data_IF_985681860830
#
_entry.id   IF_985681860830
#
_cell.length_a   1.000
_cell.length_b   1.000
_cell.length_c   1.000
_cell.angle_alpha   90.00
_cell.angle_beta   90.00
_cell.angle_gamma   90.00
#
_symmetry.space_group_name_H-M   'P 1'
#
loop_
_entity.id
_entity.type
_entity.pdbx_description
1 polymer ?
#
# COMPACT_ATOMS: atom_id res chain seq x y z
N UNK A 1 -31.47 -9.47 -24.31
CA UNK A 1 -32.92 -9.18 -25.47
C UNK A 1 -32.62 -9.06 -26.62
N UNK A 2 -32.78 -9.93 -27.25
CA UNK A 2 -32.46 -9.88 -29.11
C UNK A 2 -33.73 -8.43 -29.19
N UNK A 3 -33.38 -7.41 -29.89
CA UNK A 3 -34.22 -6.58 -30.34
C UNK A 3 -35.57 -6.84 -31.01
N UNK A 4 -35.44 -7.92 -31.79
CA UNK A 4 -36.53 -8.77 -32.42
C UNK A 4 -37.54 -9.19 -31.44
N UNK A 5 -37.21 -9.51 -30.55
CA UNK A 5 -37.89 -10.42 -29.76
C UNK A 5 -39.06 -8.85 -28.78
N UNK A 6 -38.48 -7.36 -28.86
CA UNK A 6 -38.96 -6.47 -28.40
C UNK A 6 -40.07 -5.45 -28.99
N UNK A 7 -40.09 -6.62 -30.42
CA UNK A 7 -40.99 -5.53 -31.33
C UNK A 7 -41.60 -6.66 -31.77
N UNK A 8 -41.75 -8.14 -31.07
CA UNK A 8 -42.37 -8.83 -32.15
C UNK A 8 -43.97 -8.66 -32.06
N UNK A 9 -44.93 -8.23 -31.34
CA UNK A 9 -46.31 -7.58 -30.68
C UNK A 9 -46.52 -6.61 -31.67
N UNK A 10 -45.88 -5.56 -31.90
CA UNK A 10 -46.10 -4.18 -32.74
C UNK A 10 -46.08 -4.88 -33.69
N UNK A 11 -45.10 -6.02 -34.72
CA UNK A 11 -45.26 -6.15 -36.06
C UNK A 11 -46.61 -7.08 -36.14
N UNK A 12 -46.87 -8.02 -35.60
CA UNK A 12 -47.87 -8.68 -35.30
C UNK A 12 -49.42 -8.00 -35.82
N UNK A 13 -49.49 -6.73 -34.87
CA UNK A 13 -50.45 -5.54 -34.76
C UNK A 13 -50.63 -4.92 -36.45
N UNK A 14 -48.94 -4.37 -36.86
CA UNK A 14 -49.18 -3.92 -37.88
C UNK A 14 -49.26 -5.20 -38.93
N UNK A 15 -49.58 -6.47 -38.88
CA UNK A 15 -49.63 -7.64 -39.76
C UNK A 15 -51.14 -7.74 -40.14
N UNK A 16 -51.54 -7.31 -38.79
CA UNK A 16 -53.19 -7.34 -39.08
C UNK A 16 -54.08 -6.53 -39.27
N UNK A 17 -53.50 -4.70 -39.30
CA UNK A 17 -54.32 -4.13 -39.83
C UNK A 17 -53.63 -3.78 -41.48
N UNK A 18 -52.61 -4.21 -41.70
CA UNK A 18 -52.21 -4.52 -43.64
C UNK A 18 -53.55 -5.58 -44.07
N UNK A 19 -53.70 -6.41 -43.19
CA UNK A 19 -54.37 -7.30 -44.11
C UNK A 19 -56.19 -6.87 -43.85
N UNK A 20 -56.42 -6.15 -42.62
CA UNK A 20 -57.69 -5.54 -43.21
C UNK A 20 -57.87 -4.00 -43.80
N UNK A 21 -56.57 -3.27 -44.14
CA UNK A 21 -56.86 -2.64 -45.29
C UNK A 21 -56.38 -3.13 -46.85
N UNK A 22 -56.13 -4.16 -46.79
CA UNK A 22 -56.12 -5.11 -47.93
C UNK A 22 -58.00 -5.34 -48.48
N UNK A 23 -58.31 -6.04 -47.48
CA UNK A 23 -59.71 -6.48 -47.18
C UNK A 23 -60.71 -5.24 -47.62
N UNK A 24 -60.55 -3.79 -46.92
CA UNK A 24 -61.67 -3.19 -47.23
C UNK A 24 -61.20 -2.36 -48.26
N UNK A 25 -60.20 -2.36 -49.09
CA UNK A 25 -59.92 -2.16 -50.74
C UNK A 25 -60.65 -3.05 -51.34
N UNK A 26 -60.30 -4.23 -51.01
CA UNK A 26 -61.37 -5.13 -52.72
C UNK A 26 -62.79 -4.94 -51.93
N UNK A 27 -63.38 -4.75 -50.64
CA UNK A 27 -64.62 -4.59 -50.86
C UNK A 27 -65.23 -3.27 -51.77
N UNK A 28 -64.61 -2.33 -51.29
CA UNK A 28 -65.50 -1.32 -52.23
C UNK A 28 -64.75 -0.34 -53.06
N UNK A 29 -64.05 -1.74 -53.85
CA UNK A 29 -63.35 -2.15 -55.27
C UNK A 29 -62.48 -0.53 -55.64
N UNK A 30 -61.49 0.07 -55.12
CA UNK A 30 -60.81 1.31 -55.34
C UNK A 30 -59.74 1.31 -55.84
N UNK A 31 -59.33 2.09 -56.56
CA UNK A 31 -58.33 2.25 -57.82
C UNK A 31 -56.97 1.70 -57.19
N UNK A 32 -56.36 0.50 -58.08
CA UNK A 32 -55.26 -0.02 -57.38
C UNK A 32 -53.95 0.96 -57.01
N UNK A 33 -53.84 2.08 -57.88
CA UNK A 33 -53.10 3.22 -57.71
C UNK A 33 -53.21 4.08 -56.23
N UNK A 34 -54.41 3.97 -55.45
CA UNK A 34 -54.75 4.90 -54.77
C UNK A 34 -54.21 3.95 -53.30
N UNK A 35 -54.78 2.54 -53.53
CA UNK A 35 -53.70 1.18 -53.02
C UNK A 35 -52.16 1.19 -52.39
N UNK A 36 -51.73 1.16 -53.57
CA UNK A 36 -50.03 1.34 -53.91
C UNK A 36 -49.39 2.67 -53.26
N UNK A 37 -50.48 3.66 -53.12
CA UNK A 37 -49.64 5.04 -52.26
C UNK A 37 -49.70 5.01 -51.17
N UNK A 38 -51.18 4.34 -50.35
CA UNK A 38 -51.86 4.41 -48.89
C UNK A 38 -50.25 3.03 -48.54
N UNK A 39 -49.86 2.06 -49.39
CA UNK A 39 -49.05 1.09 -48.72
C UNK A 39 -47.75 1.00 -48.75
N UNK A 40 -47.29 2.32 -49.61
CA UNK A 40 -46.22 2.77 -49.48
C UNK A 40 -45.71 4.13 -48.41
N UNK A 41 -46.53 4.73 -48.08
CA UNK A 41 -47.38 5.52 -47.15
C UNK A 41 -46.88 4.82 -45.72
N UNK A 42 -47.74 3.91 -45.45
CA UNK A 42 -47.71 2.79 -43.98
C UNK A 42 -46.13 2.45 -43.98
N UNK A 43 -45.78 1.88 -45.31
CA UNK A 43 -43.89 0.95 -45.03
C UNK A 43 -43.26 1.95 -44.87
N UNK A 44 -43.30 3.02 -44.76
CA UNK A 44 -42.62 4.29 -44.68
C UNK A 44 -42.20 5.19 -43.30
N UNK A 45 -43.86 4.69 -42.57
CA UNK A 45 -43.98 5.34 -41.22
C UNK A 45 -43.32 4.14 -40.31
N UNK A 46 -43.47 2.74 -40.81
CA UNK A 46 -43.19 1.68 -40.15
C UNK A 46 -41.62 1.38 -39.86
N UNK A 47 -41.06 2.02 -40.96
CA UNK A 47 -39.60 2.40 -41.01
C UNK A 47 -39.03 3.12 -39.94
N UNK A 48 -39.82 4.31 -39.75
CA UNK A 48 -39.59 5.38 -38.74
C UNK A 48 -39.82 5.40 -37.70
N UNK A 49 -40.65 3.73 -37.46
CA UNK A 49 -41.10 3.72 -36.33
C UNK A 49 -39.93 2.83 -35.69
N UNK A 50 -39.52 2.10 -36.46
CA UNK A 50 -38.73 1.10 -36.22
C UNK A 50 -37.59 1.18 -36.16
N UNK A 51 -36.73 2.95 -36.67
CA UNK A 51 -35.73 3.42 -36.33
C UNK A 51 -36.10 3.92 -34.66
N UNK A 52 -36.54 4.45 -34.33
CA UNK A 52 -37.10 5.45 -33.02
C UNK A 52 -36.66 3.95 -32.01
N UNK A 53 -37.64 3.10 -32.04
CA UNK A 53 -37.24 1.74 -31.01
C UNK A 53 -36.16 1.40 -31.59
N UNK A 54 -34.96 1.47 -32.44
CA UNK A 54 -33.63 0.75 -32.38
C UNK A 54 -32.83 1.75 -31.79
N UNK A 55 -33.06 2.74 -32.12
CA UNK A 55 -32.18 3.93 -31.11
C UNK A 55 -32.98 3.97 -30.21
N UNK A 56 -33.97 3.50 -29.27
CA UNK A 56 -34.21 3.60 -27.93
C UNK A 56 -33.78 2.32 -27.36
N UNK A 57 -33.79 1.36 -28.33
CA UNK A 57 -33.00 0.13 -27.89
C UNK A 57 -31.68 0.25 -27.46
N UNK A 58 -30.91 0.59 -28.31
CA UNK A 58 -29.31 1.07 -28.12
C UNK A 58 -29.10 1.67 -27.39
N UNK A 59 -29.64 2.92 -26.87
CA UNK A 59 -30.05 3.78 -25.74
C UNK A 59 -29.87 3.14 -24.58
N UNK A 60 -31.00 2.52 -24.58
CA UNK A 60 -31.28 1.98 -23.06
C UNK A 60 -30.21 0.31 -23.11
N UNK A 61 -29.65 -0.43 -23.97
CA UNK A 61 -28.08 -0.88 -23.81
C UNK A 61 -27.35 -0.07 -23.14
N UNK A 62 -26.71 0.85 -24.21
CA UNK A 62 -25.56 1.63 -23.16
C UNK A 62 -25.48 2.10 -21.95
N UNK A 63 -26.92 2.50 -21.95
CA UNK A 63 -27.33 2.51 -20.22
C UNK A 63 -27.04 1.72 -19.50
N UNK A 64 -27.41 0.66 -19.71
CA UNK A 64 -27.54 -0.42 -18.63
C UNK A 64 -25.80 -0.85 -18.59
N UNK A 65 -25.00 -0.92 -19.71
CA UNK A 65 -23.59 -0.93 -19.29
C UNK A 65 -22.65 -0.35 -18.26
N UNK A 66 -23.10 0.96 -18.67
CA UNK A 66 -22.94 2.00 -17.92
C UNK A 66 -22.89 2.19 -17.01
N UNK A 67 -24.24 1.52 -15.92
CA UNK A 67 -24.98 1.16 -14.60
C UNK A 67 -23.99 0.49 -14.32
N UNK A 68 -23.62 -1.22 -15.00
CA UNK A 68 -23.08 -2.80 -14.46
C UNK A 68 -21.55 -1.95 -14.33
N UNK A 69 -21.22 -0.69 -14.88
CA UNK A 69 -19.39 -0.72 -14.81
C UNK A 69 -19.61 0.11 -13.67
N UNK A 70 -20.34 0.79 -13.15
CA UNK A 70 -20.72 1.86 -12.13
C UNK A 70 -20.46 1.26 -11.15
N UNK A 71 -21.06 0.23 -11.19
CA UNK A 71 -21.76 -0.77 -9.93
C UNK A 71 -20.04 -1.51 -9.70
N UNK A 72 -19.60 -2.31 -10.42
CA UNK A 72 -18.25 -3.02 -10.63
C UNK A 72 -17.26 -2.03 -10.28
N UNK A 73 -17.17 -1.00 -10.59
CA UNK A 73 -15.75 0.34 -9.86
C UNK A 73 -16.43 0.38 -8.00
N UNK A 74 -17.84 1.09 -7.87
CA UNK A 74 -18.12 0.79 -6.51
C UNK A 74 -17.99 -0.06 -5.74
N UNK A 75 -18.33 -1.34 -6.41
CA UNK A 75 -17.81 -2.66 -5.58
C UNK A 75 -16.43 -3.09 -4.75
N UNK A 76 -15.62 -2.54 -6.29
CA UNK A 76 -13.59 -2.13 -6.07
C UNK A 76 -14.02 -1.38 -4.78
N UNK A 77 -14.12 -0.21 -5.19
CA UNK A 77 -13.79 1.08 -4.43
C UNK A 77 -14.08 0.50 -2.95
N UNK A 78 -15.15 -0.06 -2.47
CA UNK A 78 -15.57 -0.28 -1.11
C UNK A 78 -14.83 -1.34 -0.53
N UNK A 79 -14.11 -2.47 -1.36
CA UNK A 79 -13.52 -3.85 -1.50
C UNK A 79 -12.35 -3.12 -0.55
N UNK A 80 -11.64 -2.24 -1.55
CA UNK A 80 -10.35 -1.59 -1.19
C UNK A 80 -10.28 -0.71 0.10
N UNK A 81 -11.53 -0.20 0.34
CA UNK A 81 -11.90 0.74 1.70
C UNK A 81 -11.94 -0.33 2.72
N UNK A 82 -12.30 -1.73 2.58
CA UNK A 82 -12.85 -2.24 3.80
C UNK A 82 -10.92 -2.85 4.14
N UNK A 83 -10.37 -3.80 3.02
CA UNK A 83 -9.43 -4.39 3.03
C UNK A 83 -8.23 -2.71 4.01
N UNK A 84 -8.18 -1.77 3.28
CA UNK A 84 -7.59 -0.27 4.10
C UNK A 84 -7.70 -0.34 5.85
N UNK A 85 -9.28 -0.49 6.30
CA UNK A 85 -9.31 -0.26 7.23
C UNK A 85 -9.15 -1.63 8.04
N UNK A 86 -9.01 -2.50 7.16
CA UNK A 86 -9.00 -3.94 8.06
C UNK A 86 -7.24 -3.94 8.77
N UNK A 87 -6.38 -3.34 7.49
CA UNK A 87 -5.54 -3.24 7.76
C UNK A 87 -4.76 -2.12 9.01
N UNK A 88 -5.50 -0.94 8.42
CA UNK A 88 -5.07 -0.17 10.10
C UNK A 88 -5.40 -0.58 10.97
N UNK A 89 -6.23 -1.27 11.31
CA UNK A 89 -6.93 -1.88 12.61
C UNK A 89 -5.67 -3.24 13.17
N UNK A 90 -5.69 -3.95 11.93
CA UNK A 90 -4.50 -5.24 12.76
C UNK A 90 -3.30 -4.52 13.03
N UNK A 91 -2.81 -3.32 12.37
CA UNK A 91 -1.52 -2.27 13.12
C UNK A 91 -1.36 -1.83 14.09
N UNK A 92 -2.54 -1.32 14.50
CA UNK A 92 -3.10 -0.58 15.79
C UNK A 92 -3.44 -1.71 16.68
N UNK A 93 -3.91 -2.83 16.58
CA UNK A 93 -3.71 -3.86 17.68
C UNK A 93 -2.49 -4.57 17.66
N UNK A 94 -1.61 -4.94 16.42
CA UNK A 94 -0.08 -5.07 16.80
C UNK A 94 0.56 -4.10 17.90
N UNK A 95 0.62 -2.65 17.50
CA UNK A 95 1.43 -1.90 18.16
C UNK A 95 0.79 -1.42 19.21
N UNK A 96 -0.23 -1.46 19.53
CA UNK A 96 -1.22 -1.14 21.14
C UNK A 96 -0.26 -2.76 21.66
N UNK A 97 -0.20 -3.63 21.24
CA UNK A 97 0.41 -5.16 21.87
C UNK A 97 1.85 -5.12 22.22
N UNK A 98 2.39 -4.38 21.25
CA UNK A 98 4.02 -4.10 21.35
C UNK A 98 4.42 -3.23 22.54
N UNK A 99 3.56 -1.98 22.57
CA UNK A 99 3.73 -0.98 23.64
C UNK A 99 3.69 -1.55 24.82
N UNK A 100 2.54 -2.44 24.98
CA UNK A 100 2.11 -2.68 26.49
C UNK A 100 3.16 -3.33 26.88
N UNK A 101 4.12 -4.17 26.37
CA UNK A 101 5.37 -5.16 26.61
C UNK A 101 5.86 -4.31 27.74
N UNK A 102 7.03 -2.88 26.60
CA UNK A 102 7.72 -2.05 27.74
C UNK A 102 7.21 -1.95 28.58
N UNK A 103 5.91 -1.28 28.41
CA UNK A 103 5.34 -0.34 29.78
C UNK A 103 5.33 -1.57 31.17
N UNK A 104 4.95 -2.63 30.67
CA UNK A 104 4.89 -4.09 31.94
C UNK A 104 6.38 -4.34 32.54
N UNK A 105 7.44 -4.26 31.62
CA UNK A 105 8.67 -4.22 32.37
C UNK A 105 9.45 -3.07 32.70
N UNK A 106 8.61 -1.81 32.11
CA UNK A 106 9.47 -0.73 32.79
C UNK A 106 8.63 -0.64 34.48
N UNK A 107 7.59 -1.15 34.45
CA UNK A 107 6.52 -0.90 35.97
C UNK A 107 7.37 -1.72 36.64
N UNK A 108 7.71 -3.13 36.10
CA UNK A 108 8.24 -3.82 37.04
C UNK A 108 9.64 -3.75 37.09
N UNK A 109 10.27 -3.17 36.27
CA UNK A 109 11.83 -2.70 36.68
C UNK A 109 11.39 -1.92 37.87
N UNK A 110 10.36 -0.93 38.12
CA UNK A 110 10.28 0.30 39.09
C UNK A 110 10.08 -0.26 40.58
N UNK A 111 9.15 -1.62 40.19
CA UNK A 111 9.04 -2.11 41.63
C UNK A 111 10.09 -2.65 42.63
N UNK A 112 11.40 -2.78 41.58
CA UNK A 112 13.10 -3.79 41.85
C UNK A 112 13.76 -2.95 42.80
N UNK A 113 14.45 -3.40 43.63
CA UNK A 113 15.88 -2.41 44.36
C UNK A 113 16.77 -2.89 43.81
N UNK A 114 16.85 -2.97 42.33
CA UNK A 114 17.72 -3.26 41.34
C UNK A 114 19.00 -1.75 41.21
N UNK A 115 20.45 -2.72 41.71
CA UNK A 115 21.27 -1.83 41.00
C UNK A 115 21.19 -0.90 39.33
N UNK A 116 21.10 -0.18 38.95
CA UNK A 116 20.67 0.52 36.87
C UNK A 116 18.97 0.14 36.53
N UNK A 117 18.11 0.05 37.38
CA UNK A 117 16.96 0.64 37.46
C UNK A 117 16.78 1.83 36.28
N UNK A 118 17.11 2.61 36.88
CA UNK A 118 16.79 4.09 35.47
C UNK A 118 17.39 3.91 34.20
N UNK A 119 18.73 3.31 33.64
CA UNK A 119 19.24 2.61 32.82
C UNK A 119 17.94 1.62 32.04
N UNK A 120 17.60 0.47 32.39
CA UNK A 120 16.84 -0.41 32.25
C UNK A 120 15.78 0.45 31.90
N UNK A 121 14.84 1.12 32.77
CA UNK A 121 13.49 2.01 32.63
C UNK A 121 13.88 2.89 31.23
N UNK A 122 15.10 3.70 30.62
CA UNK A 122 14.91 4.38 30.12
C UNK A 122 14.95 3.47 28.73
N UNK A 123 15.71 2.40 28.58
CA UNK A 123 15.60 1.43 27.32
C UNK A 123 14.43 1.17 26.95
N UNK A 124 13.73 0.47 28.11
CA UNK A 124 11.52 0.52 27.60
C UNK A 124 11.13 1.35 27.14
N UNK A 125 11.61 3.10 27.29
CA UNK A 125 10.73 4.21 27.27
C UNK A 125 11.46 4.73 25.84
N UNK A 126 12.78 4.44 25.59
CA UNK A 126 13.15 4.41 24.56
C UNK A 126 12.48 3.37 23.67
N UNK A 127 11.96 2.06 24.07
CA UNK A 127 11.26 1.24 22.65
C UNK A 127 9.95 1.72 22.87
N UNK A 128 9.57 2.57 23.69
CA UNK A 128 7.91 2.51 23.60
C UNK A 128 7.54 3.97 22.31
N UNK A 129 9.03 4.91 23.12
CA UNK A 129 9.17 5.91 21.89
C UNK A 129 9.22 5.53 20.42
N UNK A 130 9.63 4.64 20.08
CA UNK A 130 10.35 3.88 18.79
C UNK A 130 8.91 2.95 18.08
N UNK A 131 8.47 2.09 18.57
CA UNK A 131 6.44 1.94 18.62
C UNK A 131 5.64 3.13 18.37
N UNK A 132 5.65 4.30 19.07
CA UNK A 132 4.97 5.47 18.70
C UNK A 132 5.39 5.98 17.75
N UNK A 133 6.50 6.36 17.35
CA UNK A 133 7.17 7.25 16.36
C UNK A 133 6.90 6.18 15.24
N UNK A 134 6.46 5.12 14.97
CA UNK A 134 6.26 3.79 13.78
C UNK A 134 5.05 4.19 13.66
N UNK A 135 4.31 3.89 14.72
CA UNK A 135 2.37 4.01 14.87
C UNK A 135 2.00 5.18 13.63
N UNK A 136 3.00 6.74 14.48
CA UNK A 136 2.70 8.13 13.47
C UNK A 136 2.94 7.93 12.57
N UNK A 137 4.23 7.61 12.05
CA UNK A 137 4.63 7.30 10.73
C UNK A 137 4.32 6.87 9.84
N UNK A 138 3.40 5.69 10.11
CA UNK A 138 2.97 4.51 9.05
C UNK A 138 1.48 5.78 8.90
N UNK A 139 0.27 6.22 9.68
CA UNK A 139 -0.71 6.84 9.59
C UNK A 139 0.17 8.64 8.36
N UNK A 140 0.89 8.55 8.87
CA UNK A 140 1.20 9.66 7.91
C UNK A 140 1.71 8.96 6.35
N UNK A 141 2.55 7.95 6.19
CA UNK A 141 2.54 7.47 5.13
C UNK A 141 0.99 6.92 4.00
N UNK A 142 0.17 7.11 4.92
CA UNK A 142 -0.88 6.36 4.58
C UNK A 142 -1.69 8.02 3.85
N UNK A 143 -1.68 8.71 4.61
CA UNK A 143 -1.96 9.92 4.13
C UNK A 143 -1.22 10.72 3.26
N UNK A 144 -2.01 10.38 1.90
CA UNK A 144 -0.91 11.10 0.90
C UNK A 144 -0.90 12.09 0.62
N UNK A 145 -1.30 12.90 1.48
CA UNK A 145 -1.13 14.19 1.55
C UNK A 145 0.44 15.01 2.18
N UNK A 146 1.00 13.94 3.36
CA UNK A 146 2.21 13.85 3.86
C UNK A 146 3.57 14.89 2.94
N UNK A 147 3.71 16.33 2.99
CA UNK A 147 4.72 17.07 2.86
C UNK A 147 5.32 16.94 2.85
N UNK A 148 6.59 15.74 1.92
CA UNK A 148 8.23 15.65 1.54
C UNK A 148 8.74 17.21 1.55
N UNK A 149 9.82 17.61 2.58
CA UNK A 149 10.53 18.75 2.87
C UNK A 149 12.07 18.07 2.69
N UNK A 150 12.16 18.42 1.08
CA UNK A 150 13.76 17.67 0.66
C UNK A 150 14.65 18.58 1.47
N UNK A 151 15.76 18.77 1.83
CA UNK A 151 16.87 19.85 2.29
C UNK A 151 18.04 19.11 2.24
N UNK A 152 18.94 20.05 1.93
CA UNK A 152 20.67 19.06 1.70
C UNK A 152 21.47 19.26 3.03
N UNK A 153 21.38 18.02 3.33
CA UNK A 153 21.94 17.69 4.66
C UNK A 153 23.17 16.67 5.35
N UNK A 154 24.12 16.91 5.92
CA UNK A 154 25.00 16.48 5.95
C UNK A 154 24.86 15.15 6.84
N UNK A 155 25.17 13.90 6.23
CA UNK A 155 24.60 12.57 6.57
C UNK A 155 24.91 12.36 7.88
N UNK A 156 26.12 12.46 8.17
CA UNK A 156 26.54 12.81 10.01
C UNK A 156 25.64 13.20 10.95
N UNK A 157 24.95 13.77 10.71
CA UNK A 157 23.70 14.91 11.41
C UNK A 157 22.70 13.82 11.38
N UNK A 158 22.55 13.10 10.64
CA UNK A 158 21.05 12.23 10.53
C UNK A 158 21.91 11.16 11.32
N UNK A 159 22.87 10.76 11.32
CA UNK A 159 23.39 9.11 12.18
C UNK A 159 23.17 9.67 13.21
N UNK A 160 24.16 10.46 13.20
CA UNK A 160 25.39 10.36 14.56
C UNK A 160 23.85 10.80 16.05
N UNK A 161 22.88 11.32 15.97
CA UNK A 161 22.22 11.38 16.81
C UNK A 161 21.37 10.34 17.47
N UNK A 162 21.02 9.21 16.13
CA UNK A 162 20.85 8.18 16.32
C UNK A 162 21.17 7.19 17.17
N UNK A 163 22.77 6.95 16.92
CA UNK A 163 24.18 6.22 17.79
C UNK A 163 24.14 7.08 19.25
N UNK A 164 24.07 7.86 19.57
CA UNK A 164 23.32 8.35 20.49
C UNK A 164 22.80 8.25 21.56
N UNK A 165 21.38 7.67 20.72
CA UNK A 165 19.87 7.04 21.48
C UNK A 165 20.14 5.92 21.75
N UNK A 166 20.64 5.37 21.24
CA UNK A 166 20.97 3.91 21.49
C UNK A 166 22.47 3.63 22.15
N UNK A 167 23.15 4.70 22.70
CA UNK A 167 23.97 4.35 23.27
C UNK A 167 24.66 3.41 24.41
N UNK A 168 23.28 3.67 25.30
CA UNK A 168 23.02 2.62 26.41
C UNK A 168 23.00 1.04 25.96
N UNK A 169 22.43 1.23 24.75
CA UNK A 169 22.03 -0.05 24.63
C UNK A 169 22.99 -1.24 24.11
N UNK A 170 23.94 -0.79 23.15
CA UNK A 170 25.25 -0.93 22.91
C UNK A 170 25.92 -1.54 23.68
N UNK A 171 26.22 -0.23 24.89
CA UNK A 171 27.00 -0.62 25.69
C UNK A 171 26.32 -2.33 26.67
N UNK A 172 25.30 -2.25 27.04
CA UNK A 172 24.42 -3.24 27.96
C UNK A 172 24.27 -4.50 26.83
N UNK A 173 24.46 -4.63 25.94
CA UNK A 173 24.38 -5.70 24.72
C UNK A 173 25.81 -6.28 24.47
N UNK A 174 26.84 -5.28 24.51
CA UNK A 174 28.24 -5.61 24.74
C UNK A 174 28.35 -5.44 23.11
N UNK A 175 27.49 -4.74 22.24
CA UNK A 175 27.70 -4.56 20.87
C UNK A 175 28.73 -3.32 20.02
N UNK A 176 29.43 -3.50 19.57
CA UNK A 176 30.29 -2.70 18.98
C UNK A 176 30.03 -2.04 18.12
N UNK A 177 30.12 -0.70 17.76
CA UNK A 177 29.36 0.03 16.57
C UNK A 177 30.77 0.69 16.28
N UNK A 178 31.18 0.40 14.75
CA UNK A 178 32.11 0.51 13.89
C UNK A 178 31.24 1.95 13.13
N UNK A 179 31.92 3.32 13.39
CA UNK A 179 31.41 4.27 12.57
C UNK A 179 32.36 5.75 12.46
N UNK A 180 32.23 6.16 11.21
CA UNK A 180 33.34 7.34 11.12
C UNK A 180 32.60 8.50 10.57
N UNK A 181 32.97 9.65 10.94
CA UNK A 181 31.79 10.58 10.90
C UNK A 181 31.99 11.13 9.12
N UNK A 182 31.20 10.94 8.55
CA UNK A 182 31.09 10.82 6.95
C UNK A 182 30.49 12.68 6.84
N UNK A 183 31.28 13.84 6.43
CA UNK A 183 30.49 15.18 6.09
C UNK A 183 29.58 15.31 4.61
N UNK A 184 29.83 14.61 4.05
CA UNK A 184 29.25 14.36 2.70
C UNK A 184 27.59 14.56 3.09
N UNK A 185 26.72 15.40 1.89
CA UNK A 185 25.78 16.15 1.40
C UNK A 185 25.08 15.23 1.25
N UNK A 186 23.29 15.04 1.52
CA UNK A 186 22.60 14.50 0.91
C UNK A 186 21.54 15.20 0.41
N UNK A 187 20.68 14.85 -0.20
CA UNK A 187 19.52 15.72 -0.45
C UNK A 187 18.57 15.16 -0.30
N UNK A 188 17.81 14.80 0.97
CA UNK A 188 16.54 13.97 1.88
C UNK A 188 15.41 14.86 2.75
N UNK A 189 14.88 14.26 3.17
CA UNK A 189 13.72 14.34 4.13
C UNK A 189 14.31 13.64 5.45
N UNK A 190 14.76 14.83 6.52
CA UNK A 190 15.16 14.21 7.53
C UNK A 190 14.60 13.20 8.19
N UNK A 191 13.66 13.57 8.60
CA UNK A 191 12.33 12.88 9.58
C UNK A 191 12.37 11.47 8.92
N UNK A 192 12.12 11.41 7.53
CA UNK A 192 11.74 9.76 7.04
C UNK A 192 13.10 9.49 6.70
N UNK A 193 14.00 9.96 6.26
CA UNK A 193 15.35 9.01 6.27
C UNK A 193 15.88 8.73 8.07
N UNK A 194 15.68 9.38 9.08
CA UNK A 194 16.18 9.45 10.20
C UNK A 194 15.49 8.03 10.55
N UNK A 195 14.27 8.29 10.68
CA UNK A 195 13.32 6.97 10.82
C UNK A 195 13.51 5.26 10.44
N UNK A 196 13.90 5.76 8.58
CA UNK A 196 14.93 4.34 8.04
C UNK A 196 16.19 3.90 8.25
N UNK A 197 17.11 4.87 8.65
CA UNK A 197 18.19 4.29 9.29
C UNK A 197 17.80 3.89 10.49
N UNK A 198 17.25 4.55 11.25
CA UNK A 198 16.62 4.56 12.76
C UNK A 198 16.49 2.70 13.01
N UNK A 199 15.65 2.35 12.39
CA UNK A 199 14.57 1.43 12.20
C UNK A 199 15.77 -0.08 11.54
N UNK A 200 16.65 0.14 10.67
CA UNK A 200 18.00 -0.46 10.12
C UNK A 200 19.22 -0.86 11.37
N UNK A 201 19.14 0.19 12.11
CA UNK A 201 20.45 0.05 13.01
C UNK A 201 19.52 -0.59 14.30
N UNK A 202 18.33 -0.56 14.88
CA UNK A 202 17.76 -1.06 15.31
C UNK A 202 17.29 -2.85 15.28
N UNK A 203 16.97 -3.36 14.15
CA UNK A 203 17.22 -4.40 13.29
C UNK A 203 18.98 -4.93 13.75
N UNK A 204 19.92 -4.39 13.23
CA UNK A 204 21.36 -4.80 13.64
C UNK A 204 21.38 -4.52 15.06
N UNK A 205 21.02 -4.49 16.19
CA UNK A 205 20.93 -4.37 17.37
C UNK A 205 20.29 -5.27 18.06
N UNK A 206 19.17 -5.89 17.55
CA UNK A 206 18.62 -6.61 17.77
C UNK A 206 19.04 -7.94 17.56
N UNK A 207 19.83 -8.53 16.48
CA UNK A 207 19.93 -9.56 15.62
C UNK A 207 21.49 -9.78 15.21
N UNK A 208 22.70 -8.77 16.22
CA UNK A 208 23.87 -8.45 15.90
C UNK A 208 24.32 -8.52 17.19
N UNK A 209 23.64 -8.78 18.40
CA UNK A 209 24.08 -8.58 20.38
C UNK A 209 25.19 -9.25 20.28
N UNK A 210 25.82 -8.48 21.07
CA UNK A 210 27.46 -9.08 21.50
C UNK A 210 28.36 -9.37 20.47
N UNK A 211 28.00 -8.63 19.44
CA UNK A 211 28.60 -8.77 18.21
C UNK A 211 29.22 -7.40 17.65
N UNK A 212 29.07 -7.40 16.16
CA UNK A 212 29.43 -5.95 15.38
C UNK A 212 28.83 -5.57 14.28
N UNK A 213 28.45 -3.96 14.75
CA UNK A 213 27.46 -3.38 13.51
C UNK A 213 28.84 -2.33 12.96
N UNK A 214 28.70 -1.90 12.15
CA UNK A 214 29.15 -1.18 10.60
C UNK A 214 28.47 0.01 10.33
N UNK A 215 28.39 0.91 10.20
CA UNK A 215 27.86 2.37 9.20
C UNK A 215 28.92 3.36 8.89
N UNK A 216 28.66 2.85 7.50
CA UNK A 216 29.58 3.28 6.61
C UNK A 216 28.69 4.35 5.15
N UNK A 217 29.63 5.24 5.17
CA UNK A 217 28.49 5.96 3.66
C UNK A 217 29.72 6.02 2.36
N UNK A 218 29.09 5.27 1.78
CA UNK A 218 30.26 5.28 0.39
C UNK A 218 29.94 7.21 -0.23
N UNK A 219 30.89 7.53 -0.77
CA UNK A 219 30.75 9.25 -1.34
C UNK A 219 30.78 8.80 -2.37
N UNK A 220 31.12 8.04 -3.44
CA UNK A 220 31.53 7.58 -4.83
C UNK A 220 29.84 7.34 -5.26
N UNK A 221 29.71 6.09 -4.62
CA UNK A 221 27.99 5.76 -4.93
C UNK A 221 27.04 6.42 -4.58
N UNK A 222 27.03 7.28 -3.46
CA UNK A 222 26.31 8.09 -2.49
C UNK A 222 25.01 6.89 -1.70
N UNK A 223 25.91 6.12 -1.23
CA UNK A 223 25.23 4.61 -0.58
C UNK A 223 25.45 4.69 1.13
N UNK A 224 24.53 4.98 2.01
CA UNK A 224 24.78 4.26 3.37
C UNK A 224 24.42 2.91 3.63
N UNK A 225 25.40 2.18 3.93
CA UNK A 225 25.29 0.96 4.62
C UNK A 225 25.36 0.90 5.83
N UNK A 226 24.05 -0.40 6.13
CA UNK A 226 24.18 -0.48 8.02
C UNK A 226 24.34 -1.84 7.69
N UNK A 227 25.77 -2.33 8.02
CA UNK A 227 25.85 -4.04 8.43
C UNK A 227 26.21 -4.54 9.63
N UNK A 228 25.78 -5.28 9.80
CA UNK A 228 25.84 -6.37 11.12
C UNK A 228 26.93 -7.65 10.96
N UNK A 229 27.27 -8.57 11.56
CA UNK A 229 27.95 -9.61 11.71
C UNK A 229 26.85 -10.48 12.38
N UNK A 230 25.71 -10.21 12.28
CA UNK A 230 24.81 -11.31 13.49
C UNK A 230 24.46 -12.77 12.95
N UNK A 231 22.90 -12.96 13.01
CA UNK A 231 22.55 -14.31 13.16
C UNK A 231 22.06 -14.37 11.57
N UNK A 232 21.98 -13.54 10.64
CA UNK A 232 21.96 -13.37 9.20
C UNK A 232 20.30 -13.34 9.15
N UNK A 233 20.63 -13.64 7.52
CA UNK A 233 18.25 -13.65 7.30
C UNK A 233 19.08 -15.30 6.57
N UNK A 234 17.78 -15.89 6.13
CA UNK A 234 17.63 -17.35 5.26
C UNK A 234 17.30 -16.78 3.77
N UNK A 235 17.63 -17.76 3.04
CA UNK A 235 17.61 -17.05 1.38
C UNK A 235 16.01 -17.87 1.20
N UNK A 236 14.94 -18.42 1.85
CA UNK A 236 13.76 -18.83 2.09
C UNK A 236 12.82 -16.93 2.73
N UNK A 237 13.40 -16.56 3.47
CA UNK A 237 13.28 -15.39 4.30
C UNK A 237 13.40 -13.84 3.35
N UNK A 238 14.50 -13.61 2.99
CA UNK A 238 15.19 -12.81 1.84
C UNK A 238 13.88 -12.06 1.29
N UNK A 239 12.96 -12.36 0.33
CA UNK A 239 12.02 -12.04 -0.40
C UNK A 239 10.97 -11.34 0.22
N UNK A 240 10.50 -12.17 1.47
CA UNK A 240 9.36 -11.44 2.61
C UNK A 240 9.89 -10.60 3.77
N UNK A 241 11.19 -10.42 3.97
CA UNK A 241 11.21 -9.04 5.07
C UNK A 241 11.09 -7.69 5.33
N UNK A 242 10.53 -7.70 3.58
CA UNK A 242 9.69 -6.50 3.35
C UNK A 242 8.37 -6.34 3.68
N UNK A 243 7.90 -7.78 3.96
CA UNK A 243 6.52 -7.65 3.72
C UNK A 243 5.74 -7.35 4.73
N UNK A 244 4.40 -7.17 4.77
CA UNK A 244 3.47 -6.38 5.99
C UNK A 244 3.36 -7.50 7.01
N UNK A 245 3.91 -7.33 7.98
CA UNK A 245 3.64 -8.13 9.37
C UNK A 245 4.65 -9.35 9.26
N UNK A 246 5.87 -9.66 8.75
CA UNK A 246 6.46 -10.70 8.47
C UNK A 246 7.80 -10.53 9.26
N UNK A 247 7.50 -12.00 10.20
CA UNK A 247 8.57 -11.72 11.10
C UNK A 247 9.05 -13.19 11.02
N UNK A 248 10.07 -12.96 9.99
CA UNK A 248 11.03 -14.58 9.80
C UNK A 248 10.86 -15.80 10.98
N UNK A 249 12.38 -17.03 10.22
CA UNK A 249 11.93 -17.99 11.68
C UNK A 249 12.89 -17.06 12.93
N UNK A 250 13.90 -15.96 13.16
CA UNK A 250 14.56 -15.85 13.83
C UNK A 250 13.97 -14.61 14.57
N UNK A 251 12.54 -14.18 13.86
CA UNK A 251 11.45 -13.21 14.47
C UNK A 251 10.39 -13.69 15.07
N UNK A 252 10.52 -15.16 14.89
CA UNK A 252 9.26 -15.91 15.66
C UNK A 252 9.70 -16.36 17.18
N UNK A 253 11.00 -16.47 17.15
CA UNK A 253 11.81 -17.17 18.13
C UNK A 253 12.29 -15.96 19.86
N UNK A 254 12.01 -15.24 18.86
CA UNK A 254 12.22 -13.67 19.68
C UNK A 254 11.06 -12.86 19.95
N UNK A 255 10.12 -13.68 20.40
CA UNK A 255 8.36 -12.87 20.95
C UNK A 255 8.41 -11.52 20.81
N UNK A 256 9.16 -10.73 20.30
CA UNK A 256 9.36 -9.05 20.18
C UNK A 256 9.75 -8.39 18.77
N UNK A 257 8.88 -9.08 17.43
CA UNK A 257 9.04 -8.61 16.06
C UNK A 257 7.53 -8.54 15.99
N UNK A 258 7.75 -7.58 15.68
CA UNK A 258 6.28 -6.88 15.11
C UNK A 258 5.71 -7.19 12.79
N UNK A 259 7.21 -7.47 12.86
CA UNK A 259 7.16 -7.45 11.59
C UNK A 259 7.02 -5.89 10.92
N UNK A 260 6.87 -5.11 11.81
CA UNK A 260 6.47 -3.17 10.87
C UNK A 260 7.61 -2.83 10.66
N UNK A 261 8.58 -3.09 11.08
CA UNK A 261 9.70 -2.22 10.75
C UNK A 261 10.51 -2.01 9.74
N UNK A 262 10.71 -3.23 9.17
CA UNK A 262 11.13 -3.38 7.66
C UNK A 262 10.15 -3.20 6.56
N UNK A 263 8.69 -3.34 6.77
CA UNK A 263 8.18 -2.77 5.95
C UNK A 263 7.82 -1.22 5.65
N UNK A 264 7.53 -0.78 7.23
CA UNK A 264 7.81 0.53 6.29
C UNK A 264 9.21 1.19 6.32
N UNK A 265 10.82 0.67 6.61
CA UNK A 265 11.41 1.13 5.51
C UNK A 265 11.39 0.88 4.12
N UNK A 266 10.34 0.37 3.79
CA UNK A 266 10.31 -0.27 1.99
C UNK A 266 9.48 0.94 1.97
N UNK A 267 8.13 1.10 2.82
CA UNK A 267 7.41 2.40 2.42
C UNK A 267 8.04 3.80 2.29
N UNK A 268 8.61 3.81 3.72
CA UNK A 268 9.60 4.99 3.06
C UNK A 268 10.60 5.21 2.14
N UNK A 269 11.14 4.48 1.88
CA UNK A 269 12.02 4.02 0.59
C UNK A 269 10.92 4.40 -0.80
N UNK A 270 10.41 3.70 -0.80
CA UNK A 270 9.29 3.74 -2.04
C UNK A 270 8.69 5.68 -1.67
N UNK A 271 8.16 6.14 -1.07
CA UNK A 271 7.69 7.45 -0.50
C UNK A 271 8.99 8.68 -0.58
N UNK A 272 10.02 8.39 -0.55
CA UNK A 272 11.27 9.41 -0.45
C UNK A 272 12.08 9.12 -1.85
N UNK A 273 11.39 7.77 -2.43
CA UNK A 273 12.77 8.05 -3.41
C UNK A 273 13.87 7.54 -3.21
N UNK A 274 14.38 7.17 -2.08
CA UNK A 274 15.65 6.42 -1.58
C UNK A 274 15.67 4.79 -1.78
N UNK A 275 15.94 4.33 -2.39
CA UNK A 275 16.32 2.49 -3.13
C UNK A 275 17.00 2.10 -2.24
N UNK A 276 16.51 0.82 -1.55
CA UNK A 276 16.70 0.05 -0.10
C UNK A 276 17.12 -1.33 -0.38
N UNK A 277 18.10 -1.86 -0.47
CA UNK A 277 18.36 -3.29 -0.67
C UNK A 277 19.13 -3.72 0.63
N UNK A 278 19.23 -5.31 0.30
CA UNK A 278 19.48 -6.29 1.14
C UNK A 278 20.40 -7.48 0.75
N UNK A 279 21.59 -7.49 1.30
CA UNK A 279 22.23 -8.74 1.61
C UNK A 279 22.88 -9.50 2.90
N UNK A 280 22.26 -10.84 2.68
CA UNK A 280 22.65 -11.23 4.22
C UNK A 280 22.84 -13.08 3.89
N UNK A 281 23.67 -13.83 4.62
CA UNK A 281 23.64 -14.84 4.59
C UNK A 281 23.53 -14.96 6.17
N UNK A 282 23.11 -16.44 6.46
CA UNK A 282 22.68 -17.49 7.50
C UNK A 282 23.93 -17.14 8.31
N UNK A 283 23.87 -16.86 9.51
CA UNK A 283 24.88 -16.78 10.61
C UNK A 283 26.29 -16.05 9.90
N UNK A 284 26.38 -15.63 9.28
CA UNK A 284 27.24 -14.12 8.03
C UNK A 284 27.26 -12.81 8.79
N UNK A 285 25.88 -12.75 8.68
CA UNK A 285 25.06 -11.01 9.14
C UNK A 285 24.53 -10.83 7.97
N UNK A 286 24.08 -9.31 8.09
CA UNK A 286 23.05 -8.85 6.77
C UNK A 286 23.53 -7.34 6.69
N UNK A 287 23.93 -6.93 5.52
CA UNK A 287 23.98 -5.50 5.28
C UNK A 287 23.28 -5.07 4.19
N UNK A 288 22.29 -4.21 4.98
CA UNK A 288 21.30 -3.07 4.07
C UNK A 288 22.15 -1.65 3.65
N UNK A 289 21.35 -1.32 2.32
CA UNK A 289 22.18 -0.57 1.82
C UNK A 289 20.92 0.71 1.37
N UNK A 290 20.73 1.68 1.38
CA UNK A 290 20.38 3.21 1.20
C UNK A 290 20.78 3.74 0.15
N UNK A 291 20.07 3.77 -0.71
CA UNK A 291 20.76 4.31 -2.19
C UNK A 291 20.51 6.30 -1.97
N UNK A 292 21.00 6.99 -2.25
CA UNK A 292 20.56 8.55 -1.97
C UNK A 292 20.90 8.73 -3.21
N UNK A 293 19.70 9.58 -4.01
CA UNK A 293 19.96 10.27 -5.28
C UNK A 293 21.09 10.97 -5.57
N UNK A 294 21.52 11.03 -7.07
CA UNK A 294 22.23 12.18 -7.33
C UNK A 294 22.11 13.61 -7.06
N UNK A 295 22.88 14.62 -6.84
CA UNK A 295 22.10 15.99 -7.35
C UNK A 295 21.17 16.70 -8.28
#
# INVERSE_FOLDING_TARGET
>A
MTFLKSITQEIAIVIVIFVLFGLMFYLYHLPLEAYLLALGVILLLLLIFIGIKYLSFVKTISQQQQIENLENALYQLKNEQIEYKNDVESYFLTWVHQMKTPITAAQLLLERDEPNVVNRVRQEVIQIDNYTSLALSYLKLLNETSDISVTKISINNIIRPIIMKYSIQFIDQKTKIHYEPCHHEVLTDVRWTSLMIEQLINNALKYARGKDIWIEFDEQSNQLYVKDNGVGISEADLPKIFDKGYSGYNGQRQSNSSGIGLFIVKQISTHTNHPVSVVSKQNEGTTFTIQFPDE
#
